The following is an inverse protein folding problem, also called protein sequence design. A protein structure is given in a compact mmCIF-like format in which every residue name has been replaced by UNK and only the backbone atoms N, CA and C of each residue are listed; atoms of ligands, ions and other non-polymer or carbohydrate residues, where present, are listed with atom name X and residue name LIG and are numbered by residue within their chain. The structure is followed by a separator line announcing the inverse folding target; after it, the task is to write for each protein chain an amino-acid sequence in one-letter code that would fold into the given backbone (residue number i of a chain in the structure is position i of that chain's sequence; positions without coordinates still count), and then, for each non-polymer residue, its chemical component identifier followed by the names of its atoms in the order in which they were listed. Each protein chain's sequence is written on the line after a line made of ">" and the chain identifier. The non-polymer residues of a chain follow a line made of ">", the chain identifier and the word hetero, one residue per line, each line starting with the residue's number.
data_IF_167362715006
#
_entry.id   IF_167362715006
#
_cell.length_a   1.000
_cell.length_b   1.000
_cell.length_c   1.000
_cell.angle_alpha   90.00
_cell.angle_beta   90.00
_cell.angle_gamma   90.00
#
_symmetry.space_group_name_H-M   'P 1'
#
loop_
_entity.id
_entity.type
_entity.pdbx_description
1 polymer ?
#
# COMPACT_ATOMS: atom_id res chain seq x y z
N UNK A 1 34.34 -38.84 -57.72
CA UNK A 1 34.19 -38.97 -59.05
C UNK A 1 33.92 -38.24 -60.14
N UNK A 2 33.49 -36.65 -59.45
CA UNK A 2 32.92 -36.41 -60.23
C UNK A 2 33.72 -34.70 -60.73
N UNK A 3 33.82 -34.19 -61.80
CA UNK A 3 35.09 -33.20 -62.54
C UNK A 3 36.12 -33.31 -62.91
N UNK A 4 36.40 -34.80 -63.68
CA UNK A 4 37.53 -34.58 -64.47
C UNK A 4 36.98 -34.77 -66.32
N UNK A 5 38.08 -34.20 -66.49
CA UNK A 5 37.81 -34.32 -68.43
C UNK A 5 38.05 -35.62 -68.33
N UNK A 6 37.40 -36.41 -68.90
CA UNK A 6 37.83 -38.02 -69.70
C UNK A 6 37.27 -37.55 -71.37
N UNK A 7 39.04 -38.31 -71.94
CA UNK A 7 38.53 -37.66 -73.30
C UNK A 7 38.25 -39.45 -74.32
N UNK A 8 36.73 -39.18 -74.43
CA UNK A 8 35.90 -40.27 -75.03
C UNK A 8 36.51 -40.52 -76.47
N UNK A 9 37.30 -41.89 -76.81
CA UNK A 9 37.88 -41.42 -78.52
C UNK A 9 36.92 -42.67 -79.09
N UNK A 10 35.47 -42.36 -79.82
CA UNK A 10 34.92 -43.31 -80.34
C UNK A 10 35.43 -43.54 -81.78
N UNK A 11 35.81 -44.69 -81.96
CA UNK A 11 35.88 -45.52 -83.01
C UNK A 11 34.48 -45.32 -83.98
N UNK A 12 34.42 -44.57 -85.01
CA UNK A 12 32.92 -44.35 -85.92
C UNK A 12 33.26 -45.37 -87.39
N UNK A 13 32.75 -46.72 -86.96
CA UNK A 13 32.80 -47.42 -87.64
C UNK A 13 31.97 -47.41 -89.02
N UNK A 14 32.02 -47.03 -90.56
CA UNK A 14 30.94 -47.07 -91.90
C UNK A 14 30.59 -48.26 -91.75
N UNK A 15 29.24 -48.73 -90.69
CA UNK A 15 28.56 -50.05 -91.32
C UNK A 15 27.17 -49.28 -90.79
N UNK A 16 26.74 -49.52 -92.27
CA UNK A 16 24.66 -49.71 -91.68
C UNK A 16 24.27 -51.35 -90.88
N UNK A 17 24.66 -50.96 -89.00
CA UNK A 17 24.25 -51.53 -87.88
C UNK A 17 22.85 -51.27 -87.90
N UNK A 18 22.00 -52.39 -88.45
CA UNK A 18 20.49 -52.01 -88.26
C UNK A 18 20.10 -51.41 -86.59
N UNK A 19 18.98 -50.13 -86.22
CA UNK A 19 18.91 -49.90 -84.91
C UNK A 19 17.90 -50.63 -84.56
N UNK A 20 18.79 -51.61 -83.72
CA UNK A 20 17.70 -52.37 -82.27
C UNK A 20 17.36 -51.56 -81.60
N UNK A 21 16.03 -51.36 -81.58
CA UNK A 21 15.22 -50.89 -81.00
C UNK A 21 15.03 -52.05 -79.53
N UNK A 22 14.99 -51.72 -78.28
CA UNK A 22 14.48 -52.53 -77.32
C UNK A 22 13.17 -52.69 -77.06
N UNK A 23 12.52 -53.76 -77.00
CA UNK A 23 11.23 -53.63 -76.78
C UNK A 23 10.40 -52.47 -75.78
N UNK A 24 10.66 -52.09 -74.68
CA UNK A 24 10.56 -50.95 -73.81
C UNK A 24 10.63 -49.26 -75.01
N UNK A 25 11.46 -49.51 -75.53
CA UNK A 25 11.67 -48.52 -76.78
C UNK A 25 10.87 -48.07 -77.80
N UNK A 26 10.36 -49.30 -78.54
CA UNK A 26 9.48 -50.02 -79.59
C UNK A 26 7.82 -48.85 -78.41
N UNK A 27 7.72 -49.55 -77.30
CA UNK A 27 6.68 -49.06 -76.93
C UNK A 27 6.47 -47.84 -76.67
N UNK A 28 7.47 -47.08 -76.43
CA UNK A 28 7.28 -45.59 -75.88
C UNK A 28 7.60 -44.98 -76.87
N UNK A 29 7.89 -45.05 -78.00
CA UNK A 29 8.20 -45.21 -79.52
C UNK A 29 6.50 -45.08 -80.27
N UNK A 30 5.41 -46.03 -79.54
CA UNK A 30 4.62 -45.79 -79.86
C UNK A 30 4.23 -47.10 -81.15
N UNK A 31 5.12 -47.68 -81.57
CA UNK A 31 5.63 -48.64 -82.60
C UNK A 31 4.48 -49.82 -83.33
N UNK A 32 3.81 -49.50 -83.81
CA UNK A 32 2.50 -50.57 -84.17
C UNK A 32 3.43 -51.41 -85.46
N UNK A 33 3.06 -52.69 -85.50
CA UNK A 33 3.99 -53.33 -86.74
C UNK A 33 2.65 -54.07 -87.39
N UNK A 34 2.39 -53.74 -89.01
CA UNK A 34 1.83 -54.13 -89.31
C UNK A 34 2.04 -55.63 -90.26
N UNK A 35 2.66 -56.77 -90.25
CA UNK A 35 3.16 -57.60 -91.07
C UNK A 35 2.71 -57.93 -92.24
N UNK A 36 1.32 -57.62 -92.51
CA UNK A 36 0.41 -58.03 -93.51
C UNK A 36 0.34 -56.89 -95.19
N UNK A 37 0.83 -56.16 -94.61
CA UNK A 37 1.07 -54.72 -95.44
C UNK A 37 2.87 -54.34 -95.17
N UNK A 38 3.75 -55.17 -94.50
CA UNK A 38 4.98 -54.46 -94.27
C UNK A 38 5.50 -53.44 -93.90
N UNK A 39 4.06 -52.57 -93.29
CA UNK A 39 4.49 -51.53 -92.69
C UNK A 39 4.49 -51.19 -91.09
N UNK A 40 4.85 -50.18 -90.71
CA UNK A 40 5.52 -49.79 -89.31
C UNK A 40 4.73 -48.34 -88.61
N UNK A 41 3.84 -48.45 -87.85
CA UNK A 41 3.82 -46.98 -87.63
C UNK A 41 4.68 -46.61 -86.52
N UNK A 42 5.84 -45.70 -86.59
CA UNK A 42 6.55 -45.39 -85.47
C UNK A 42 6.56 -43.73 -85.26
N UNK A 43 6.12 -43.24 -83.98
CA UNK A 43 6.20 -41.98 -82.96
C UNK A 43 4.87 -41.44 -84.40
N UNK A 44 3.93 -41.85 -84.37
CA UNK A 44 2.28 -41.98 -85.00
C UNK A 44 2.85 -41.27 -86.58
N UNK A 45 4.06 -41.64 -87.11
CA UNK A 45 3.97 -41.99 -88.33
C UNK A 45 4.39 -43.19 -89.24
N UNK A 46 3.12 -43.32 -90.42
CA UNK A 46 3.28 -44.97 -91.52
C UNK A 46 4.86 -44.57 -92.10
N UNK A 47 5.87 -45.41 -91.81
CA UNK A 47 6.82 -46.23 -92.31
C UNK A 47 6.69 -47.38 -92.92
N UNK A 48 7.19 -47.10 -94.54
CA UNK A 48 7.42 -48.74 -95.01
C UNK A 48 8.60 -49.35 -94.63
N UNK A 49 8.15 -50.73 -94.40
CA UNK A 49 9.30 -51.17 -93.79
C UNK A 49 9.69 -52.13 -95.44
N UNK A 50 10.93 -52.41 -95.52
CA UNK A 50 11.91 -52.88 -96.31
C UNK A 50 12.59 -54.28 -95.89
N UNK A 51 12.45 -55.00 -96.41
CA UNK A 51 13.11 -56.30 -96.33
C UNK A 51 14.38 -56.54 -96.51
N UNK A 52 15.25 -57.36 -95.91
CA UNK A 52 16.45 -57.37 -95.92
C UNK A 52 16.68 -59.11 -96.74
N UNK A 53 18.11 -59.32 -97.77
CA UNK A 53 17.71 -60.89 -98.64
C UNK A 53 17.95 -61.70 -97.30
N UNK A 54 18.00 -61.57 -96.22
CA UNK A 54 17.75 -62.54 -95.02
C UNK A 54 16.22 -62.51 -94.06
N UNK A 55 15.11 -62.15 -95.18
CA UNK A 55 13.91 -61.53 -94.36
C UNK A 55 13.34 -60.78 -93.41
N UNK A 56 14.56 -60.24 -92.63
CA UNK A 56 14.46 -59.34 -92.00
C UNK A 56 13.93 -57.73 -92.34
N UNK A 57 12.95 -57.30 -91.71
CA UNK A 57 12.90 -55.48 -91.51
C UNK A 57 13.74 -54.71 -91.09
N UNK A 58 13.90 -53.49 -92.03
CA UNK A 58 14.48 -52.41 -91.75
C UNK A 58 13.88 -51.05 -92.28
N UNK A 59 14.46 -50.25 -91.71
CA UNK A 59 13.94 -48.73 -92.16
C UNK A 59 14.77 -47.88 -92.58
N UNK A 60 15.18 -47.48 -93.43
CA UNK A 60 16.07 -46.37 -93.95
C UNK A 60 15.97 -45.28 -93.08
N UNK A 61 17.42 -45.07 -92.75
CA UNK A 61 17.11 -43.24 -91.95
C UNK A 61 18.12 -42.26 -92.52
N UNK A 62 18.23 -42.81 -93.87
CA UNK A 62 18.70 -41.56 -95.05
C UNK A 62 17.68 -40.48 -95.85
N UNK A 63 16.49 -41.18 -95.63
CA UNK A 63 15.59 -40.27 -96.33
C UNK A 63 15.63 -38.75 -96.08
N UNK A 64 15.43 -38.29 -94.94
CA UNK A 64 15.86 -36.59 -94.78
C UNK A 64 17.18 -36.07 -94.29
N UNK A 65 17.18 -35.32 -94.46
CA UNK A 65 18.88 -34.28 -93.87
C UNK A 65 18.28 -33.90 -93.33
N UNK A 66 18.13 -34.12 -91.68
CA UNK A 66 17.46 -33.31 -90.58
C UNK A 66 18.75 -31.91 -90.49
N UNK A 67 18.35 -30.76 -91.13
CA UNK A 67 18.77 -29.28 -90.95
C UNK A 67 19.06 -29.17 -89.78
N UNK A 68 20.60 -29.63 -88.93
CA UNK A 68 21.30 -29.47 -87.64
C UNK A 68 21.22 -27.81 -87.40
N UNK A 69 21.38 -27.12 -88.14
CA UNK A 69 22.05 -25.49 -87.77
C UNK A 69 20.19 -24.69 -87.48
N UNK A 70 19.17 -24.92 -87.71
CA UNK A 70 18.02 -24.28 -86.92
C UNK A 70 17.68 -24.65 -85.63
N UNK A 71 18.18 -25.97 -85.37
CA UNK A 71 17.87 -26.30 -83.97
C UNK A 71 18.97 -26.15 -82.84
N UNK A 72 20.43 -25.51 -83.12
CA UNK A 72 20.92 -24.70 -82.41
C UNK A 72 20.78 -23.17 -81.80
N UNK A 73 20.25 -22.68 -82.86
CA UNK A 73 19.99 -21.57 -82.52
C UNK A 73 18.97 -20.95 -81.49
N UNK A 74 17.49 -22.10 -81.46
CA UNK A 74 16.33 -21.94 -81.07
C UNK A 74 16.70 -22.88 -79.57
N UNK A 75 18.24 -23.50 -79.40
CA UNK A 75 18.29 -24.01 -78.00
C UNK A 75 19.11 -22.60 -77.29
N UNK A 76 20.31 -22.03 -77.67
CA UNK A 76 20.84 -21.24 -77.24
C UNK A 76 20.12 -19.65 -76.51
N UNK A 77 18.83 -19.69 -77.36
CA UNK A 77 18.14 -18.47 -76.94
C UNK A 77 17.14 -18.42 -75.62
N UNK A 78 16.89 -20.19 -75.91
CA UNK A 78 15.83 -20.71 -74.27
C UNK A 78 16.86 -20.78 -72.64
N UNK A 79 18.32 -21.13 -73.51
CA UNK A 79 19.17 -20.99 -71.94
C UNK A 79 19.56 -19.58 -71.00
N UNK A 80 19.70 -19.04 -72.40
CA UNK A 80 19.87 -17.24 -71.50
C UNK A 80 18.58 -16.72 -71.63
N UNK A 81 17.49 -16.87 -71.61
CA UNK A 81 16.72 -16.40 -70.82
C UNK A 81 16.14 -17.16 -69.61
N UNK A 82 16.16 -18.70 -69.70
CA UNK A 82 16.09 -19.01 -68.40
C UNK A 82 17.56 -18.92 -66.72
N UNK A 83 18.57 -18.50 -67.51
CA UNK A 83 19.87 -18.15 -67.11
C UNK A 83 19.28 -16.58 -66.37
N UNK A 84 19.09 -16.17 -67.04
CA UNK A 84 18.24 -14.38 -66.72
C UNK A 84 16.93 -14.55 -65.57
N UNK A 85 16.20 -15.25 -65.68
CA UNK A 85 15.32 -15.71 -64.68
C UNK A 85 15.69 -16.21 -63.57
N UNK A 86 16.15 -17.15 -63.78
CA UNK A 86 17.27 -17.76 -61.95
C UNK A 86 17.80 -16.93 -61.64
N UNK A 87 18.78 -15.93 -62.32
CA UNK A 87 20.00 -14.71 -61.64
C UNK A 87 18.85 -13.67 -61.27
N UNK A 88 17.65 -13.43 -61.67
CA UNK A 88 16.32 -12.28 -60.95
C UNK A 88 16.02 -13.32 -59.77
N UNK A 89 15.47 -14.27 -59.78
CA UNK A 89 14.68 -15.08 -58.62
C UNK A 89 16.20 -15.11 -57.45
N UNK A 90 17.36 -15.19 -57.83
CA UNK A 90 18.54 -15.55 -57.00
C UNK A 90 18.74 -13.98 -55.94
N UNK A 91 18.85 -12.94 -56.91
CA UNK A 91 18.46 -11.92 -56.53
C UNK A 91 17.95 -11.31 -55.58
N UNK A 92 16.38 -11.78 -55.78
CA UNK A 92 15.40 -11.35 -55.16
C UNK A 92 15.08 -12.58 -53.53
N UNK A 93 15.52 -13.77 -53.74
CA UNK A 93 15.83 -14.33 -52.81
C UNK A 93 17.26 -13.85 -51.53
N UNK A 94 17.85 -12.87 -51.99
CA UNK A 94 19.37 -12.65 -51.60
C UNK A 94 18.90 -11.44 -50.93
N UNK A 95 17.93 -10.77 -51.64
CA UNK A 95 17.63 -9.62 -50.89
C UNK A 95 16.43 -10.13 -49.74
N UNK A 96 15.64 -10.89 -50.25
CA UNK A 96 14.55 -11.43 -48.90
C UNK A 96 14.93 -12.25 -47.83
N UNK A 97 16.23 -12.97 -48.04
CA UNK A 97 17.28 -13.43 -46.89
C UNK A 97 17.51 -12.07 -46.03
N UNK A 98 18.54 -11.12 -46.62
CA UNK A 98 18.98 -9.86 -45.76
C UNK A 98 17.73 -9.34 -45.29
N UNK A 99 16.87 -8.91 -45.65
CA UNK A 99 15.56 -8.14 -44.89
C UNK A 99 15.39 -8.84 -43.77
N UNK A 100 14.95 -10.28 -43.98
CA UNK A 100 14.69 -11.49 -42.86
C UNK A 100 15.95 -11.74 -41.84
N UNK A 101 17.31 -11.46 -42.02
CA UNK A 101 18.32 -11.15 -41.10
C UNK A 101 18.33 -9.98 -40.46
N UNK A 102 17.97 -8.75 -41.03
CA UNK A 102 17.97 -7.33 -40.43
C UNK A 102 16.66 -7.70 -39.55
N UNK A 103 15.03 -8.23 -39.78
CA UNK A 103 13.90 -8.09 -38.79
C UNK A 103 14.69 -9.14 -37.63
N UNK A 104 15.45 -10.72 -37.55
CA UNK A 104 15.77 -11.27 -36.58
C UNK A 104 17.10 -9.85 -36.23
N UNK A 105 17.51 -9.64 -36.43
CA UNK A 105 18.53 -8.74 -35.41
C UNK A 105 17.56 -7.44 -35.16
N UNK A 106 17.13 -6.80 -35.00
CA UNK A 106 16.30 -6.11 -34.46
C UNK A 106 15.19 -6.77 -33.33
N UNK A 107 14.36 -8.19 -33.79
CA UNK A 107 13.87 -9.07 -32.89
C UNK A 107 15.24 -9.00 -31.61
N UNK A 108 16.09 -9.87 -31.88
CA UNK A 108 17.34 -10.50 -30.85
C UNK A 108 17.41 -8.98 -30.12
N UNK A 109 17.67 -7.60 -30.37
CA UNK A 109 17.95 -6.39 -29.53
C UNK A 109 16.69 -6.41 -28.73
N UNK A 110 15.53 -6.12 -29.50
CA UNK A 110 14.27 -6.13 -28.43
C UNK A 110 13.99 -7.11 -27.62
N UNK A 111 14.38 -8.46 -27.72
CA UNK A 111 14.38 -9.75 -26.46
C UNK A 111 15.41 -9.13 -25.70
N UNK A 112 16.17 -8.18 -25.85
CA UNK A 112 17.89 -8.39 -24.85
C UNK A 112 17.13 -6.51 -23.90
N UNK A 113 16.65 -6.21 -24.40
CA UNK A 113 15.74 -4.94 -23.51
C UNK A 113 14.70 -5.46 -22.94
N UNK A 114 14.33 -6.78 -23.32
CA UNK A 114 13.28 -6.87 -22.36
C UNK A 114 13.35 -7.87 -21.14
N UNK A 115 14.89 -8.68 -21.31
CA UNK A 115 15.35 -9.50 -20.77
C UNK A 115 15.76 -8.18 -19.82
N UNK A 116 16.61 -7.24 -19.75
CA UNK A 116 17.00 -6.16 -18.52
C UNK A 116 15.68 -5.25 -17.87
N UNK A 117 14.61 -5.46 -18.40
CA UNK A 117 13.36 -4.84 -17.95
C UNK A 117 12.98 -5.77 -17.35
N UNK A 118 12.87 -7.23 -17.32
CA UNK A 118 12.58 -8.10 -16.45
C UNK A 118 13.37 -8.46 -15.26
N UNK A 119 14.66 -8.61 -15.23
CA UNK A 119 15.84 -8.25 -14.36
C UNK A 119 16.10 -6.56 -13.36
N UNK A 120 15.18 -5.60 -14.08
CA UNK A 120 15.11 -4.71 -13.49
C UNK A 120 13.98 -4.62 -12.76
N UNK A 121 12.65 -5.67 -12.95
CA UNK A 121 11.65 -5.47 -12.14
C UNK A 121 11.72 -6.27 -11.44
N UNK A 122 12.46 -7.75 -11.15
CA UNK A 122 12.46 -8.44 -10.65
C UNK A 122 13.56 -8.31 -8.86
N UNK A 123 14.29 -7.08 -9.19
CA UNK A 123 14.97 -6.51 -8.35
C UNK A 123 14.01 -5.25 -7.63
N UNK A 124 13.18 -4.90 -8.33
CA UNK A 124 12.15 -3.96 -7.35
C UNK A 124 11.21 -4.73 -6.81
N UNK A 125 11.03 -6.00 -7.17
CA UNK A 125 9.88 -6.78 -6.26
C UNK A 125 10.75 -7.47 -5.50
N UNK A 126 11.25 -7.59 -5.21
CA UNK A 126 12.84 -8.10 -4.33
C UNK A 126 12.46 -6.77 -2.67
N UNK A 127 12.83 -5.64 -3.43
CA UNK A 127 12.90 -4.21 -2.42
C UNK A 127 11.67 -4.08 -2.15
N UNK A 128 10.74 -4.78 -2.69
CA UNK A 128 9.15 -4.25 -2.47
C UNK A 128 8.98 -5.23 -1.05
N UNK A 129 9.26 -6.43 -1.15
CA UNK A 129 9.00 -7.29 -0.70
C UNK A 129 10.13 -7.68 0.91
N UNK A 130 10.81 -6.69 0.81
CA UNK A 130 11.89 -6.32 1.99
C UNK A 130 11.12 -5.52 2.70
N UNK A 131 11.05 -4.35 2.02
CA UNK A 131 10.24 -3.08 2.55
C UNK A 131 8.64 -3.85 3.19
N UNK A 132 8.02 -4.17 2.57
CA UNK A 132 7.17 -4.95 3.12
C UNK A 132 6.94 -5.99 4.63
N UNK A 133 7.91 -6.27 4.84
CA UNK A 133 8.08 -7.23 5.83
C UNK A 133 9.03 -6.32 7.28
N UNK A 134 9.75 -5.20 6.68
CA UNK A 134 9.63 -4.07 7.57
C UNK A 134 8.68 -3.03 7.87
N UNK A 135 8.21 -2.97 7.30
CA UNK A 135 6.57 -2.33 7.71
C UNK A 135 5.64 -3.42 8.81
N UNK A 136 5.87 -4.33 8.34
CA UNK A 136 4.93 -5.60 9.10
C UNK A 136 5.78 -5.22 10.73
N UNK A 137 7.03 -5.74 10.69
CA UNK A 137 7.49 -5.98 12.07
C UNK A 137 7.52 -4.22 13.03
N UNK A 138 7.84 -2.98 11.66
CA UNK A 138 7.15 -1.73 12.55
C UNK A 138 5.14 -1.70 13.70
N UNK A 139 4.78 -2.61 12.43
CA UNK A 139 3.23 -2.50 13.09
C UNK A 139 2.57 -3.87 13.96
N UNK A 140 3.90 -4.65 14.16
CA UNK A 140 4.09 -5.27 14.94
C UNK A 140 4.53 -4.82 16.33
N UNK A 141 5.78 -4.35 16.75
CA UNK A 141 5.98 -3.29 17.51
C UNK A 141 5.16 -2.07 17.88
N UNK A 142 4.15 -1.54 16.96
CA UNK A 142 3.52 -0.49 17.50
C UNK A 142 2.42 -1.04 18.17
N UNK A 143 1.71 -2.53 17.85
CA UNK A 143 0.80 -3.07 18.49
C UNK A 143 0.93 -3.66 19.81
N UNK A 144 1.71 -4.28 20.45
CA UNK A 144 2.83 -4.26 21.28
C UNK A 144 2.39 -3.25 22.34
N UNK A 145 3.35 -1.78 21.77
CA UNK A 145 3.84 -0.45 22.53
C UNK A 145 2.23 -0.14 22.66
N UNK A 146 1.10 -0.28 22.16
CA UNK A 146 -0.49 0.12 22.30
C UNK A 146 -1.24 -0.68 23.50
N UNK A 147 -0.85 -1.96 23.35
CA UNK A 147 -1.50 -3.11 24.35
C UNK A 147 -0.60 -2.90 26.12
N UNK A 148 0.27 -2.63 25.82
CA UNK A 148 1.06 -2.03 27.03
C UNK A 148 0.43 -0.81 27.48
N UNK A 149 0.05 0.53 26.73
CA UNK A 149 -0.09 1.88 27.00
C UNK A 149 -2.02 1.78 27.70
N UNK A 150 -1.83 0.48 27.01
CA UNK A 150 -3.50 -0.02 27.41
C UNK A 150 -3.84 -0.31 28.86
N UNK A 151 -3.13 -1.18 29.04
CA UNK A 151 -2.69 -1.96 30.64
C UNK A 151 -2.08 -0.61 31.32
N UNK A 152 -1.54 0.22 31.06
CA UNK A 152 -1.20 0.84 32.26
C UNK A 152 -2.40 1.70 32.39
N UNK A 153 -2.84 2.51 31.23
CA UNK A 153 -4.42 3.01 31.25
C UNK A 153 -5.22 2.78 32.59
N UNK A 154 -5.67 1.24 31.72
CA UNK A 154 -6.70 0.07 32.99
C UNK A 154 -5.80 0.22 34.32
N UNK A 155 -4.56 0.08 35.00
CA UNK A 155 -4.00 0.28 36.23
C UNK A 155 -4.33 1.42 36.68
N UNK A 156 -4.28 2.41 36.12
CA UNK A 156 -4.23 4.22 36.24
C UNK A 156 -5.51 4.12 36.43
N UNK A 157 -6.45 3.94 35.85
CA UNK A 157 -8.37 4.02 36.11
C UNK A 157 -8.62 3.30 37.62
N UNK A 158 -8.07 1.90 37.76
CA UNK A 158 -8.79 1.39 38.86
C UNK A 158 -7.96 2.21 40.11
N UNK A 159 -6.41 2.80 40.13
CA UNK A 159 -5.84 3.58 41.52
C UNK A 159 -6.70 4.60 41.52
N UNK A 160 -7.06 5.16 40.55
CA UNK A 160 -8.14 6.60 40.67
C UNK A 160 -9.35 6.05 41.35
N UNK A 161 -9.94 4.91 40.67
CA UNK A 161 -11.30 4.95 41.67
C UNK A 161 -11.65 4.24 42.79
N UNK A 162 -9.86 3.47 42.88
CA UNK A 162 -10.11 3.31 44.44
C UNK A 162 -9.34 4.41 45.60
N UNK A 163 -8.41 5.41 45.19
CA UNK A 163 -8.52 6.56 45.91
C UNK A 163 -9.22 7.56 46.14
N UNK A 164 -10.43 7.83 44.74
CA UNK A 164 -11.92 8.29 45.08
C UNK A 164 -13.34 7.86 45.71
N UNK A 165 -13.06 6.41 45.88
CA UNK A 165 -13.72 5.71 46.94
C UNK A 165 -13.42 6.19 48.49
N UNK A 166 -11.88 6.24 48.45
CA UNK A 166 -11.63 6.41 49.94
C UNK A 166 -11.82 7.36 50.17
N UNK A 167 -11.53 8.62 49.57
CA UNK A 167 -11.75 10.26 49.33
C UNK A 167 -12.96 10.42 49.72
N UNK A 168 -14.11 9.47 48.88
CA UNK A 168 -15.27 9.88 49.68
C UNK A 168 -15.69 8.94 50.69
N UNK A 169 -15.50 8.13 51.52
CA UNK A 169 -15.31 7.54 52.38
C UNK A 169 -15.10 8.68 53.88
N UNK A 170 -14.30 9.16 52.96
CA UNK A 170 -13.35 10.16 54.26
C UNK A 170 -14.04 11.63 54.62
N UNK A 171 -14.99 12.00 53.30
CA UNK A 171 -15.74 13.13 53.12
C UNK A 171 -17.12 12.65 53.88
N UNK A 172 -17.20 11.30 54.03
CA UNK A 172 -18.95 11.08 54.73
C UNK A 172 -18.26 10.92 56.71
N UNK A 173 -17.42 10.52 56.35
CA UNK A 173 -16.85 10.12 57.76
C UNK A 173 -16.45 12.28 58.60
N UNK A 174 -15.97 12.67 57.88
CA UNK A 174 -15.85 14.25 58.09
C UNK A 174 -17.15 14.71 58.33
N UNK A 175 -18.38 14.47 57.32
CA UNK A 175 -19.49 15.07 57.59
C UNK A 175 -20.09 14.75 58.56
N UNK A 176 -19.89 13.27 59.35
CA UNK A 176 -20.51 12.84 60.50
C UNK A 176 -20.33 13.61 61.82
N UNK A 177 -18.84 13.38 61.57
CA UNK A 177 -18.09 14.14 62.93
C UNK A 177 -18.58 15.32 62.92
N UNK A 178 -18.54 16.16 61.92
CA UNK A 178 -19.28 17.74 62.03
C UNK A 178 -20.54 17.57 62.87
N UNK A 179 -21.77 16.94 61.78
CA UNK A 179 -22.76 16.69 62.73
C UNK A 179 -22.81 16.32 64.00
N UNK A 180 -22.21 15.23 64.50
CA UNK A 180 -22.06 15.26 66.12
C UNK A 180 -21.51 16.02 66.56
N UNK A 181 -20.65 16.68 66.84
CA UNK A 181 -20.08 18.24 66.98
C UNK A 181 -21.28 19.52 67.53
N UNK A 182 -21.57 19.54 65.81
CA UNK A 182 -22.56 20.44 66.15
C UNK A 182 -23.77 20.16 66.87
N UNK A 183 -24.71 19.09 67.28
CA UNK A 183 -25.16 18.33 68.11
C UNK A 183 -24.89 18.73 69.76
N UNK A 184 -23.89 18.33 70.02
CA UNK A 184 -23.34 18.29 70.95
C UNK A 184 -22.95 20.21 71.63
N UNK A 185 -22.64 20.90 70.38
CA UNK A 185 -22.74 22.34 70.98
C UNK A 185 -23.92 22.83 71.20
N UNK A 186 -24.79 22.34 69.97
CA UNK A 186 -26.29 23.03 70.38
C UNK A 186 -26.63 22.66 71.93
N UNK A 187 -26.78 20.94 71.99
CA UNK A 187 -27.03 19.98 73.23
C UNK A 187 -26.28 21.27 74.99
N UNK A 188 -24.65 21.57 75.03
CA UNK A 188 -24.50 22.71 75.59
C UNK A 188 -24.88 23.77 75.54
N UNK A 189 -25.50 24.63 74.46
CA UNK A 189 -25.94 25.85 74.31
C UNK A 189 -27.45 25.67 75.28
N UNK A 190 -28.05 25.12 74.54
CA UNK A 190 -29.67 24.82 75.49
C UNK A 190 -29.16 24.41 76.62
N UNK A 191 -28.54 23.62 77.11
CA UNK A 191 -28.24 23.40 78.63
C UNK A 191 -27.72 24.68 79.50
N UNK A 192 -27.20 25.50 78.80
CA UNK A 192 -26.67 26.83 79.30
C UNK A 192 -27.36 27.99 79.32
N UNK A 193 -28.51 27.87 78.02
CA UNK A 193 -29.55 28.80 78.21
C UNK A 193 -30.69 28.82 79.20
N UNK A 194 -31.08 27.28 79.72
CA UNK A 194 -31.92 26.98 80.39
C UNK A 194 -31.42 27.05 81.88
N UNK A 195 -30.53 27.14 82.52
CA UNK A 195 -29.43 27.16 83.55
C UNK A 195 -29.63 28.88 83.49
N UNK A 196 -29.33 29.66 82.53
CA UNK A 196 -28.99 31.28 82.57
C UNK A 196 -30.79 31.61 83.02
N UNK A 197 -31.76 31.07 82.39
CA UNK A 197 -32.92 31.38 82.55
C UNK A 197 -33.37 30.60 83.65
N UNK A 198 -33.43 30.18 84.86
CA UNK A 198 -33.48 29.36 85.80
C UNK A 198 -33.05 30.47 87.27
N UNK A 199 -31.75 30.83 86.55
CA UNK A 199 -30.81 31.68 87.82
C UNK A 199 -31.29 32.96 87.82
N UNK A 200 -31.85 33.26 86.30
CA UNK A 200 -32.62 34.82 86.32
C UNK A 200 -34.05 34.55 87.21
N UNK A 201 -34.91 33.37 86.69
CA UNK A 201 -36.09 33.33 87.22
C UNK A 201 -36.27 33.21 88.98
N UNK A 202 -34.54 32.86 89.67
CA UNK A 202 -34.42 32.49 90.96
C UNK A 202 -34.51 34.48 91.76
N UNK A 203 -33.84 35.16 91.09
CA UNK A 203 -33.26 36.69 91.22
C UNK A 203 -34.30 37.48 90.73
N UNK A 204 -35.27 37.54 90.06
CA UNK A 204 -36.80 38.10 89.98
C UNK A 204 -37.64 37.77 90.83
N UNK A 205 -37.50 36.37 91.68
CA UNK A 205 -38.49 36.10 92.75
C UNK A 205 -37.89 36.58 94.33
N UNK A 206 -36.65 36.68 93.91
CA UNK A 206 -35.27 36.95 95.05
C UNK A 206 -35.97 38.41 95.14
N UNK A 207 -36.05 39.46 94.22
CA UNK A 207 -36.04 40.84 93.99
C UNK A 207 -37.72 41.28 94.38
N UNK A 208 -38.66 40.69 93.95
CA UNK A 208 -40.11 40.46 94.13
C UNK A 208 -40.54 40.34 95.88
N UNK A 209 -39.38 39.07 96.68
CA UNK A 209 -39.77 39.04 98.03
C UNK A 209 -38.96 40.16 98.39
N UNK A 210 -37.93 40.64 98.28
CA UNK A 210 -37.23 41.96 98.75
C UNK A 210 -38.14 42.77 98.97
N UNK A 211 -39.17 43.28 97.43
CA UNK A 211 -39.66 44.77 97.25
C UNK A 211 -41.33 44.42 98.13
N UNK A 212 -41.51 43.25 98.70
CA UNK A 212 -42.79 42.66 99.36
C UNK A 212 -42.71 42.97 100.89
N UNK A 213 -41.37 43.20 101.11
CA UNK A 213 -40.49 43.17 102.71
C UNK A 213 -40.52 44.60 102.84
N UNK A 214 -40.01 45.62 101.67
CA UNK A 214 -39.56 47.12 102.10
C UNK A 214 -41.01 47.97 101.66
N UNK A 215 -42.19 47.40 101.34
CA UNK A 215 -43.97 47.74 101.39
C UNK A 215 -44.24 47.98 103.23
N UNK A 216 -43.69 47.19 103.82
CA UNK A 216 -43.96 48.10 105.14
C UNK A 216 -43.50 48.98 106.17
N UNK A 217 -42.40 49.90 105.21
CA UNK A 217 -41.40 50.82 106.43
C UNK A 217 -41.59 52.05 105.39
N UNK A 218 -42.95 53.35 105.50
CA UNK A 218 -43.16 54.26 105.64
C UNK A 218 -42.01 54.87 104.96
N UNK A 219 -42.31 56.45 104.36
CA UNK A 219 -41.50 57.04 103.54
C UNK A 219 -40.63 58.01 104.59
N UNK A 220 -39.69 58.36 104.19
CA UNK A 220 -39.09 59.77 104.47
C UNK A 220 -37.86 60.24 103.85
N UNK A 221 -38.39 61.31 102.75
CA UNK A 221 -37.48 62.28 102.74
C UNK A 221 -36.17 62.32 102.47
N UNK A 222 -35.23 62.40 101.77
CA UNK A 222 -33.61 63.15 101.76
C UNK A 222 -33.58 63.09 100.37
N UNK A 223 -33.80 64.67 99.90
CA UNK A 223 -33.06 65.68 99.84
C UNK A 223 -31.18 65.59 98.64
N UNK A 224 -31.05 65.78 97.99
CA UNK A 224 -30.35 66.89 96.94
C UNK A 224 -29.43 66.09 97.23
N UNK A 225 -28.23 66.12 96.37
CA UNK A 225 -27.23 66.91 96.27
C UNK A 225 -26.40 66.39 94.94
N UNK A 226 -26.32 68.14 94.22
CA UNK A 226 -25.51 68.24 93.16
C UNK A 226 -24.00 67.98 93.35
N UNK A 227 -22.77 67.17 93.15
CA UNK A 227 -21.69 67.17 92.90
C UNK A 227 -20.96 67.02 91.64
N UNK A 228 -20.16 67.94 91.15
CA UNK A 228 -19.43 68.05 89.95
C UNK A 228 -17.97 67.36 90.32
N UNK A 229 -17.79 67.23 88.37
CA UNK A 229 -16.15 66.79 88.83
C UNK A 229 -15.50 65.35 88.65
N UNK A 230 -14.26 65.32 87.74
CA UNK A 230 -13.89 65.91 86.93
C UNK A 230 -13.79 65.23 85.53
N UNK A 231 -13.22 66.15 84.58
CA UNK A 231 -12.30 65.92 83.07
C UNK A 231 -11.44 65.13 83.80
N UNK A 232 -10.59 64.22 83.73
CA UNK A 232 -9.66 63.89 82.92
C UNK A 232 -8.95 62.41 82.72
N UNK A 233 -8.54 62.34 81.34
CA UNK A 233 -7.67 60.90 81.27
C UNK A 233 -8.05 60.06 79.61
N UNK A 234 -7.19 61.07 78.95
CA UNK A 234 -6.73 59.74 77.73
C UNK A 234 -6.30 58.81 78.33
N UNK A 235 -6.99 57.49 78.41
CA UNK A 235 -6.36 55.89 78.29
C UNK A 235 -6.27 55.36 76.96
N UNK A 236 -4.70 55.33 77.50
CA UNK A 236 -4.20 54.62 75.60
C UNK A 236 -5.22 53.58 75.41
N UNK A 237 -5.33 53.75 73.59
CA UNK A 237 -5.49 51.99 73.08
C UNK A 237 -3.99 51.10 73.46
N UNK A 238 -4.15 50.44 74.28
CA UNK A 238 -3.74 49.17 73.95
C UNK A 238 -4.08 48.47 73.26
N UNK A 239 -2.89 48.52 72.25
CA UNK A 239 -2.92 47.60 71.49
C UNK A 239 -2.40 46.17 71.66
N UNK A 240 -3.64 45.34 71.89
CA UNK A 240 -3.49 43.71 72.23
C UNK A 240 -3.17 43.50 71.03
N UNK A 241 -1.68 43.42 71.05
CA UNK A 241 -0.91 42.50 70.12
C UNK A 241 -1.83 40.82 70.96
N UNK A 242 -2.38 40.48 70.03
CA UNK A 242 -2.43 38.71 69.87
C UNK A 242 -0.93 38.33 69.59
N UNK A 243 -0.48 37.95 70.65
CA UNK A 243 0.87 37.17 70.40
C UNK A 243 0.50 35.77 70.06
N UNK A 244 -0.04 36.04 68.34
CA UNK A 244 0.09 34.62 67.81
C UNK A 244 1.08 34.00 67.77
N UNK A 245 0.96 33.08 68.74
CA UNK A 245 2.27 31.87 69.18
C UNK A 245 2.34 31.49 67.69
N UNK A 246 3.40 31.52 67.34
CA UNK A 246 3.69 30.51 66.42
C UNK A 246 3.29 28.79 66.00
N UNK A 247 2.25 28.19 65.38
CA UNK A 247 2.30 26.99 65.30
C UNK A 247 3.38 26.66 65.29
N UNK A 248 4.26 25.90 66.17
CA UNK A 248 5.17 24.94 65.88
C UNK A 248 5.12 24.49 64.98
N UNK A 249 6.31 24.51 64.06
CA UNK A 249 6.06 23.59 62.97
C UNK A 249 5.67 22.15 62.79
N UNK A 250 4.90 22.01 62.55
CA UNK A 250 4.10 20.51 61.94
C UNK A 250 5.14 19.77 61.46
N UNK A 251 5.71 18.97 62.45
CA UNK A 251 6.96 17.93 61.50
C UNK A 251 6.49 17.25 60.40
N UNK A 252 6.05 18.33 59.24
CA UNK A 252 6.10 16.92 57.90
C UNK A 252 6.84 16.01 58.09
N UNK A 253 6.81 14.74 58.60
CA UNK A 253 7.28 13.63 58.37
C UNK A 253 7.35 13.75 56.66
N UNK A 254 8.48 14.10 56.13
CA UNK A 254 8.90 14.02 55.15
C UNK A 254 8.60 12.45 54.64
N UNK A 255 7.99 12.55 53.89
CA UNK A 255 7.17 11.08 53.55
C UNK A 255 8.16 11.18 52.42
N UNK A 256 9.47 10.46 52.48
CA UNK A 256 10.23 10.03 51.85
C UNK A 256 9.18 9.06 50.49
N UNK A 257 8.98 9.39 49.74
CA UNK A 257 7.84 8.90 48.46
C UNK A 257 9.31 9.06 47.67
N UNK A 258 9.86 7.58 48.24
CA UNK A 258 10.70 6.81 47.04
C UNK A 258 9.91 6.57 45.69
N UNK A 259 9.83 7.82 44.89
CA UNK A 259 9.55 7.67 43.48
C UNK A 259 10.44 6.23 43.07
N UNK A 260 10.53 5.04 43.30
CA UNK A 260 11.42 4.33 42.90
C UNK A 260 10.91 4.28 41.09
N UNK A 261 11.96 5.22 40.72
CA UNK A 261 12.11 5.45 39.27
C UNK A 261 12.73 3.98 38.80
N UNK A 262 11.74 3.25 37.97
CA UNK A 262 11.99 2.27 37.51
C UNK A 262 12.79 2.19 36.30
N UNK A 263 13.71 2.64 36.42
CA UNK A 263 15.23 2.64 35.07
C UNK A 263 14.81 1.04 34.81
N UNK A 264 14.21 1.31 33.67
CA UNK A 264 14.03 0.30 32.85
C UNK A 264 15.55 0.07 31.68
N UNK A 265 16.20 -0.67 32.34
CA UNK A 265 17.56 -0.40 31.45
C UNK A 265 17.29 -0.57 30.47
N UNK A 266 18.35 0.53 29.35
CA UNK A 266 18.89 0.40 28.58
C UNK A 266 19.82 -0.28 28.14
N UNK A 267 19.37 -1.74 27.96
CA UNK A 267 19.98 -2.67 27.23
C UNK A 267 20.55 -2.08 26.12
N UNK A 268 21.70 -1.60 25.82
CA UNK A 268 22.54 -1.46 24.64
C UNK A 268 23.02 -2.39 24.22
N UNK A 269 22.09 -2.99 23.37
CA UNK A 269 22.33 -4.11 21.97
C UNK A 269 23.72 -3.60 21.79
N UNK A 270 24.93 -3.91 22.09
CA UNK A 270 26.01 -3.55 20.99
C UNK A 270 26.04 -4.70 20.22
N UNK A 271 25.02 -5.13 18.75
CA UNK A 271 25.05 -5.91 17.95
C UNK A 271 27.00 -5.93 17.24
N UNK A 272 27.16 -6.45 17.28
CA UNK A 272 28.55 -7.18 16.81
C UNK A 272 28.78 -6.98 15.39
N UNK A 273 28.91 -5.89 14.75
CA UNK A 273 28.65 -6.55 13.07
C UNK A 273 30.25 -6.96 12.73
N UNK A 274 30.22 -7.87 12.83
CA UNK A 274 31.50 -8.52 12.05
C UNK A 274 31.95 -7.64 10.64
N UNK A 275 33.19 -7.42 10.93
CA UNK A 275 34.20 -7.12 10.08
C UNK A 275 34.23 -8.05 9.25
N UNK A 276 33.41 -7.65 8.04
CA UNK A 276 34.00 -7.90 6.53
C UNK A 276 34.78 -7.27 5.48
N UNK A 277 35.64 -7.67 4.77
CA UNK A 277 37.35 -6.66 4.59
C UNK A 277 36.47 -5.78 3.19
N UNK A 278 37.46 -4.83 2.99
CA UNK A 278 37.09 -3.62 1.98
C UNK A 278 38.22 -4.52 0.88
N UNK A 279 37.43 -4.20 -0.25
CA UNK A 279 37.76 -4.48 -1.44
C UNK A 279 37.26 -3.11 -2.76
N UNK A 280 38.10 -2.42 -2.96
CA UNK A 280 38.93 -1.46 -3.45
C UNK A 280 37.91 -1.69 -5.21
N UNK A 281 37.11 -0.99 -5.31
CA UNK A 281 37.73 -0.73 -6.95
C UNK A 281 37.05 1.09 -6.91
N UNK A 282 37.81 2.03 -7.47
CA UNK A 282 37.49 2.99 -8.02
C UNK A 282 37.25 2.77 -9.17
N UNK A 283 35.52 3.65 -9.22
CA UNK A 283 35.18 3.93 -11.11
C UNK A 283 34.45 5.55 -10.71
N UNK A 284 35.15 5.99 -11.37
CA UNK A 284 34.41 7.34 -11.13
C UNK A 284 33.11 7.37 -12.76
N UNK A 285 32.55 7.61 -12.10
CA UNK A 285 31.26 8.33 -13.02
C UNK A 285 30.76 9.85 -12.37
N UNK A 286 30.98 11.13 -12.43
CA UNK A 286 30.79 12.14 -13.12
C UNK A 286 29.02 12.04 -13.64
N UNK A 287 28.63 12.59 -13.52
CA UNK A 287 27.59 13.86 -13.54
C UNK A 287 26.18 13.01 -14.35
N UNK A 288 25.64 12.50 -13.38
CA UNK A 288 24.14 12.75 -14.01
C UNK A 288 23.58 13.87 -12.98
N UNK A 289 23.18 15.13 -13.27
CA UNK A 289 22.62 15.84 -12.57
C UNK A 289 20.78 15.19 -12.94
N UNK A 290 20.31 14.41 -12.24
CA UNK A 290 18.73 14.10 -12.11
C UNK A 290 18.70 15.32 -11.44
N UNK A 291 17.29 16.66 -12.32
CA UNK A 291 17.28 17.72 -12.38
C UNK A 291 15.60 16.86 -11.83
N UNK A 292 15.29 17.34 -10.17
CA UNK A 292 14.22 16.78 -9.48
C UNK A 292 13.40 18.55 -10.51
N UNK A 293 12.69 18.34 -11.68
CA UNK A 293 11.09 19.14 -11.33
C UNK A 293 10.27 19.01 -10.22
N UNK A 294 10.49 19.87 -9.47
CA UNK A 294 8.92 19.75 -8.72
C UNK A 294 8.25 20.14 -9.71
N UNK A 295 7.35 19.47 -9.78
CA UNK A 295 5.58 19.24 -10.29
C UNK A 295 5.01 20.07 -9.76
N UNK A 296 4.55 21.46 -9.95
CA UNK A 296 3.53 22.58 -9.05
C UNK A 296 2.18 21.34 -8.82
N UNK A 297 1.59 20.88 -8.08
CA UNK A 297 0.37 20.88 -7.90
C UNK A 297 0.26 21.84 -7.55
N UNK A 298 -0.17 22.81 -8.06
CA UNK A 298 -0.72 24.40 -7.64
C UNK A 298 -1.73 24.49 -8.87
N UNK A 299 -2.35 23.94 -8.89
CA UNK A 299 -3.94 24.16 -10.26
C UNK A 299 -4.85 23.61 -10.19
N UNK A 300 -5.27 22.42 -8.97
CA UNK A 300 -6.23 21.63 -9.65
C UNK A 300 -7.37 21.27 -7.95
N UNK A 301 -7.04 22.25 -6.99
CA UNK A 301 -8.00 22.63 -5.81
C UNK A 301 -8.55 23.68 -6.38
N UNK A 302 -9.95 23.69 -6.91
CA UNK A 302 -10.68 24.63 -6.94
C UNK A 302 -10.97 25.66 -5.57
N UNK A 303 -10.48 26.29 -4.79
CA UNK A 303 -11.33 27.51 -4.17
C UNK A 303 -12.55 27.00 -3.74
N UNK A 304 -12.77 25.98 -2.69
CA UNK A 304 -14.07 26.27 -1.74
C UNK A 304 -13.52 27.01 -0.90
N UNK A 305 -13.73 28.38 -0.78
CA UNK A 305 -14.16 29.40 0.01
C UNK A 305 -15.08 29.24 1.17
N UNK A 306 -14.63 28.77 2.23
CA UNK A 306 -15.83 28.56 3.33
C UNK A 306 -16.03 30.21 3.90
N UNK A 307 -17.43 30.38 3.57
CA UNK A 307 -18.13 31.41 4.25
C UNK A 307 -18.80 31.05 5.67
N UNK A 308 -17.54 31.48 6.80
CA UNK A 308 -17.83 31.91 7.94
C UNK A 308 -18.90 32.66 7.68
N UNK A 309 -20.31 32.51 7.72
CA UNK A 309 -21.53 32.91 8.33
C UNK A 309 -22.24 32.55 9.43
N UNK A 310 -21.82 33.15 10.65
CA UNK A 310 -22.60 33.15 12.13
C UNK A 310 -24.08 33.11 11.64
N UNK A 311 -25.02 32.42 11.69
CA UNK A 311 -25.97 32.25 11.98
C UNK A 311 -27.07 31.34 13.01
N UNK A 312 -27.14 31.83 13.60
CA UNK A 312 -27.96 31.72 15.19
C UNK A 312 -29.24 30.92 14.74
N UNK A 313 -29.73 30.07 15.41
CA UNK A 313 -31.57 29.58 15.87
C UNK A 313 -32.14 29.18 14.93
N UNK A 314 -31.90 27.78 14.88
CA UNK A 314 -33.15 27.30 14.64
C UNK A 314 -33.16 25.46 14.56
N UNK A 315 -33.79 25.13 16.03
CA UNK A 315 -34.19 23.51 15.93
C UNK A 315 -34.92 23.22 14.77
N UNK A 316 -34.72 22.53 13.91
CA UNK A 316 -35.99 21.64 13.45
C UNK A 316 -35.60 20.20 13.85
N UNK A 317 -36.33 19.77 14.87
CA UNK A 317 -37.05 18.36 15.12
C UNK A 317 -36.79 17.55 13.78
N UNK A 318 -35.68 16.16 13.34
CA UNK A 318 -35.81 15.65 12.32
C UNK A 318 -35.26 14.20 12.64
N UNK A 319 -35.89 13.72 13.92
CA UNK A 319 -35.71 12.49 14.10
C UNK A 319 -35.72 11.39 12.92
N UNK A 320 -34.27 11.07 12.64
CA UNK A 320 -34.00 9.85 12.13
C UNK A 320 -33.78 8.41 12.90
N UNK A 321 -34.52 8.10 13.72
CA UNK A 321 -33.83 6.84 14.03
C UNK A 321 -32.92 6.13 13.58
N UNK A 322 -31.85 5.94 14.34
CA UNK A 322 -30.60 5.22 13.59
C UNK A 322 -31.39 3.67 14.08
N UNK A 323 -31.26 2.80 12.72
CA UNK A 323 -31.79 1.57 12.73
C UNK A 323 -30.96 1.18 13.95
N UNK A 324 -30.89 0.42 14.88
CA UNK A 324 -29.52 -0.30 15.87
C UNK A 324 -29.65 -1.56 15.57
N UNK A 325 -29.91 -2.60 14.52
CA UNK A 325 -30.39 -3.70 14.10
C UNK A 325 -28.65 -3.68 13.42
N UNK A 326 -28.36 -4.60 12.99
CA UNK A 326 -26.94 -5.12 12.46
C UNK A 326 -27.38 -5.37 11.01
N UNK A 327 -28.58 -6.08 10.95
CA UNK A 327 -29.39 -6.44 9.47
C UNK A 327 -29.67 -5.68 8.56
N UNK A 328 -30.11 -4.47 8.91
CA UNK A 328 -30.55 -3.26 8.69
C UNK A 328 -29.19 -2.53 8.33
N UNK A 329 -28.40 -2.46 8.29
CA UNK A 329 -26.92 -1.33 8.63
C UNK A 329 -26.72 -2.07 7.48
N UNK A 330 -26.57 -3.44 6.90
CA UNK A 330 -25.61 -3.98 5.59
C UNK A 330 -26.61 -3.50 4.53
N UNK A 331 -28.09 -4.03 4.62
CA UNK A 331 -28.74 -3.40 3.88
C UNK A 331 -29.19 -1.67 3.04
N UNK A 332 -28.41 -1.30 4.19
CA UNK A 332 -28.63 0.54 3.92
C UNK A 332 -27.19 0.81 3.47
N UNK A 333 -26.11 0.00 3.65
CA UNK A 333 -24.70 0.25 2.86
C UNK A 333 -24.49 -0.20 2.08
N UNK A 334 -25.32 -1.50 1.54
CA UNK A 334 -25.86 -1.95 0.15
C UNK A 334 -26.28 -1.10 -0.91
N UNK A 335 -27.01 -0.11 -0.38
CA UNK A 335 -27.80 0.45 -1.25
C UNK A 335 -26.80 1.91 -1.93
N UNK A 336 -26.42 2.28 -0.48
CA UNK A 336 -25.23 3.37 -1.18
C UNK A 336 -24.12 3.09 -1.79
N UNK A 337 -23.51 1.71 -1.94
CA UNK A 337 -22.72 1.65 -2.98
C UNK A 337 -23.12 0.72 -4.19
N UNK A 338 -24.35 0.75 -4.53
CA UNK A 338 -25.01 0.16 -5.57
C UNK A 338 -25.22 2.45 -6.08
N UNK A 339 -25.19 3.44 -5.53
CA UNK A 339 -25.81 4.36 -5.73
C UNK A 339 -24.60 5.12 -6.70
N UNK A 340 -23.23 4.65 -6.37
CA UNK A 340 -22.21 5.15 -6.35
C UNK A 340 -21.38 4.66 -7.78
N UNK A 341 -21.88 3.44 -8.46
CA UNK A 341 -21.41 2.84 -9.84
C UNK A 341 -22.62 3.23 -10.95
N UNK A 342 -23.65 4.12 -10.52
CA UNK A 342 -24.08 4.58 -11.46
C UNK A 342 -23.92 5.42 -11.85
N UNK A 343 -22.82 6.42 -11.64
CA UNK A 343 -22.29 7.62 -12.13
C UNK A 343 -20.76 7.34 -12.45
N UNK A 344 -20.72 6.46 -12.85
CA UNK A 344 -19.47 6.45 -13.55
C UNK A 344 -19.42 5.50 -14.87
N UNK A 345 -20.22 4.89 -15.14
CA UNK A 345 -21.11 4.58 -16.61
C UNK A 345 -20.68 5.65 -17.77
#
# INVERSE_FOLDING_TARGET
>A
MAGRDVMITTDVVERDIPLLLSLDAMKKAGVTLNTQKDRATIFDRNVDLRLTTSRHYFVSLVDRPIRVNEVFKANLGKDMRARRTQDSVQVQQKVQMKSLQADLNIAQVKIADLVERNDTLAKTNQEIELLSKKTEDEISQLHVLTEQLRYENSSIRDTLAAENTKSQMLQENLKYVMHNTERRLQEISDSMTKKYQNAVGHLTTQEGSLEAQTLIETPETVRRDERQEPKTGKGKAAAEQAEISDPEPVKTEEIDVKIDTVRHGEETVTEKLDEEPANNKESTNKDIAVRFEAVKAEELFGRFVFPCEEKSERETDMGREVPQDTETVEKWLSRQVIQYNVDIG
#
